data_IF_975398464519
#
_entry.id   IF_975398464519
#
_cell.length_a   1.000
_cell.length_b   1.000
_cell.length_c   1.000
_cell.angle_alpha   90.00
_cell.angle_beta   90.00
_cell.angle_gamma   90.00
#
_symmetry.space_group_name_H-M   'P 1'
#
loop_
_entity.id
_entity.type
_entity.pdbx_description
1 polymer ?
#
# COMPACT_ATOMS: atom_id res chain seq x y z
N UNK A 1 20.16 25.84 -51.97
CA UNK A 1 21.03 25.81 -51.09
C UNK A 1 20.38 25.61 -49.46
N UNK A 2 21.08 24.51 -48.58
CA UNK A 2 20.31 23.59 -47.97
C UNK A 2 20.49 24.39 -46.43
N UNK A 3 19.39 24.54 -46.10
CA UNK A 3 19.14 25.53 -44.20
C UNK A 3 18.72 24.16 -43.23
N UNK A 4 19.75 24.18 -42.27
CA UNK A 4 20.08 23.06 -41.65
C UNK A 4 18.72 22.82 -40.76
N UNK A 5 18.17 21.74 -40.70
CA UNK A 5 17.65 21.23 -39.22
C UNK A 5 18.65 21.54 -38.59
N UNK A 6 17.75 21.88 -37.23
CA UNK A 6 18.80 21.81 -35.95
C UNK A 6 17.32 22.50 -34.87
N UNK A 7 15.92 21.46 -35.14
CA UNK A 7 15.31 21.76 -33.85
C UNK A 7 15.41 20.02 -33.44
N UNK A 8 15.96 19.24 -33.50
CA UNK A 8 16.12 17.92 -33.14
C UNK A 8 16.97 17.56 -31.66
N UNK A 9 17.92 18.53 -31.16
CA UNK A 9 17.68 18.21 -29.57
C UNK A 9 16.56 18.69 -28.57
N UNK A 10 16.05 19.60 -28.88
CA UNK A 10 14.74 19.90 -28.12
C UNK A 10 13.96 19.13 -27.96
N UNK A 11 13.42 17.62 -28.91
CA UNK A 11 12.21 17.60 -28.79
C UNK A 11 12.91 16.10 -27.66
N UNK A 12 13.51 15.40 -27.69
CA UNK A 12 14.00 14.64 -26.93
C UNK A 12 14.49 15.05 -25.18
N UNK A 13 14.37 16.43 -25.47
CA UNK A 13 14.64 16.60 -23.14
C UNK A 13 12.97 16.51 -22.75
N UNK A 14 11.97 16.82 -23.52
CA UNK A 14 10.84 16.74 -23.55
C UNK A 14 9.99 15.67 -23.30
N UNK A 15 10.79 14.28 -23.35
CA UNK A 15 9.76 12.98 -23.31
C UNK A 15 10.34 12.37 -22.02
N UNK A 16 11.24 12.99 -21.33
CA UNK A 16 11.83 12.37 -20.26
C UNK A 16 10.91 12.78 -18.78
N UNK A 17 10.42 13.80 -18.93
CA UNK A 17 9.43 14.33 -17.96
C UNK A 17 8.21 13.92 -17.49
N UNK A 18 8.00 12.54 -18.10
CA UNK A 18 6.65 12.20 -18.18
C UNK A 18 6.68 10.33 -17.50
N UNK A 19 7.82 10.02 -16.97
CA UNK A 19 7.88 8.71 -16.65
C UNK A 19 8.71 8.91 -14.99
N UNK A 20 7.48 9.10 -14.07
CA UNK A 20 7.51 8.98 -12.90
C UNK A 20 6.15 8.03 -12.96
N UNK A 21 6.38 6.42 -12.29
CA UNK A 21 5.51 6.16 -11.55
C UNK A 21 5.08 6.36 -10.31
N UNK A 22 5.04 7.34 -9.88
CA UNK A 22 4.37 7.59 -8.67
C UNK A 22 3.29 7.16 -7.82
N UNK A 23 3.37 5.47 -7.80
CA UNK A 23 2.76 5.12 -7.23
C UNK A 23 2.54 6.08 -5.40
N UNK A 24 1.02 6.41 -6.04
CA UNK A 24 0.68 8.10 -4.84
C UNK A 24 0.39 7.11 -3.48
N UNK A 25 2.07 6.84 -2.59
CA UNK A 25 1.91 6.95 -1.28
C UNK A 25 0.73 8.02 -0.57
N UNK A 26 -0.42 7.52 -0.50
CA UNK A 26 -0.96 8.77 0.77
C UNK A 26 -0.16 8.82 1.75
N UNK A 27 0.09 10.47 1.70
CA UNK A 27 0.68 10.74 2.93
C UNK A 27 0.65 10.31 4.31
N UNK A 28 1.55 9.65 4.56
CA UNK A 28 1.20 8.77 5.82
C UNK A 28 0.45 9.71 7.40
N UNK A 29 -0.58 9.77 7.50
CA UNK A 29 -1.10 10.98 8.71
C UNK A 29 -0.03 10.38 9.76
N UNK A 30 0.33 12.20 10.68
CA UNK A 30 0.80 12.28 11.26
C UNK A 30 0.52 11.36 12.63
N UNK A 31 1.69 11.02 12.86
CA UNK A 31 1.92 10.09 14.06
C UNK A 31 1.20 10.36 15.54
N UNK A 32 0.60 9.08 16.14
CA UNK A 32 -0.41 9.77 17.19
C UNK A 32 0.83 10.35 18.33
N UNK A 33 0.49 11.80 18.25
CA UNK A 33 1.21 12.50 19.21
C UNK A 33 0.61 12.44 21.28
N UNK A 34 1.57 11.87 21.64
CA UNK A 34 1.27 11.60 23.27
C UNK A 34 0.10 10.63 23.78
N UNK A 35 0.64 9.79 24.89
CA UNK A 35 0.04 8.59 25.33
C UNK A 35 0.28 7.99 24.87
N UNK A 36 -0.39 6.34 25.49
CA UNK A 36 0.15 4.94 25.40
C UNK A 36 -0.08 4.69 23.91
N UNK A 37 -0.86 5.34 23.12
CA UNK A 37 -0.59 5.25 21.28
C UNK A 37 0.39 5.77 20.76
N UNK A 38 1.44 6.76 21.07
CA UNK A 38 2.59 7.23 20.69
C UNK A 38 3.82 5.98 20.63
N UNK A 39 3.15 4.67 21.71
CA UNK A 39 4.12 3.58 21.91
C UNK A 39 4.06 2.41 20.78
N UNK A 40 3.20 2.81 19.91
CA UNK A 40 2.79 2.19 18.77
C UNK A 40 4.11 1.98 18.03
N UNK A 41 4.16 1.01 17.04
CA UNK A 41 5.45 0.82 16.46
C UNK A 41 5.15 1.67 14.72
N UNK A 42 5.72 1.78 14.09
CA UNK A 42 6.14 2.48 12.57
C UNK A 42 5.78 1.48 11.86
N UNK A 43 4.64 1.67 10.43
CA UNK A 43 4.02 0.72 9.83
C UNK A 43 5.22 -0.49 9.08
N UNK A 44 5.64 -1.43 8.94
CA UNK A 44 6.39 -2.36 8.40
C UNK A 44 5.90 -2.85 7.37
N UNK A 45 6.65 -3.03 6.59
CA UNK A 45 6.30 -3.55 4.94
C UNK A 45 7.79 -4.68 4.19
N UNK A 46 7.17 -5.57 3.78
CA UNK A 46 7.88 -6.96 3.46
C UNK A 46 7.22 -6.58 2.08
N UNK A 47 8.18 -7.46 1.09
CA UNK A 47 7.95 -7.63 -0.23
C UNK A 47 7.95 -9.47 -0.50
N UNK A 48 7.23 -9.66 -0.82
CA UNK A 48 6.78 -11.20 -1.00
C UNK A 48 6.46 -11.89 -3.03
N UNK A 49 6.01 -13.18 -2.80
CA UNK A 49 5.84 -13.64 -3.95
C UNK A 49 4.57 -14.87 -4.04
N UNK A 50 3.58 -15.55 -4.70
CA UNK A 50 2.93 -16.44 -4.92
C UNK A 50 2.99 -16.88 -6.30
N UNK A 51 2.59 -18.14 -6.33
CA UNK A 51 1.96 -18.40 -7.73
C UNK A 51 0.70 -19.03 -7.50
N UNK A 52 -0.42 -18.17 -8.37
CA UNK A 52 -1.93 -19.06 -8.03
C UNK A 52 -2.24 -18.76 -9.46
N UNK A 53 -2.95 -20.19 -10.18
CA UNK A 53 -3.08 -20.31 -11.34
C UNK A 53 -2.00 -20.64 -12.28
N UNK A 54 -0.96 -21.16 -12.09
CA UNK A 54 0.40 -20.97 -12.96
C UNK A 54 1.18 -19.28 -13.10
N UNK A 55 0.44 -18.11 -12.60
CA UNK A 55 0.78 -16.93 -12.58
C UNK A 55 1.14 -16.62 -11.44
N UNK A 56 2.83 -16.12 -11.46
CA UNK A 56 3.18 -15.63 -10.39
C UNK A 56 3.06 -14.37 -10.26
N UNK A 57 2.74 -13.68 -9.09
CA UNK A 57 2.07 -12.85 -8.29
C UNK A 57 2.95 -11.84 -7.27
N UNK A 58 4.26 -11.03 -7.58
CA UNK A 58 4.69 -10.31 -6.70
C UNK A 58 3.57 -9.49 -6.03
N UNK A 59 3.79 -9.18 -4.42
CA UNK A 59 3.04 -8.33 -3.53
C UNK A 59 3.79 -8.16 -2.41
N UNK A 60 3.54 -6.84 -1.80
CA UNK A 60 3.68 -5.68 -0.59
C UNK A 60 2.60 -6.72 0.45
N UNK A 61 3.21 -6.89 1.65
CA UNK A 61 2.30 -6.89 2.81
C UNK A 61 2.50 -5.52 3.67
N UNK A 62 2.04 -4.65 4.16
CA UNK A 62 2.18 -3.60 5.04
C UNK A 62 1.14 -3.73 6.44
N UNK A 63 1.90 -3.91 7.15
CA UNK A 63 1.18 -3.94 8.87
C UNK A 63 1.60 -2.59 9.33
N UNK A 64 0.18 -2.03 9.86
CA UNK A 64 0.55 -0.84 10.24
C UNK A 64 -1.32 -0.06 10.91
N UNK A 65 -1.11 1.42 11.34
CA UNK A 65 -2.13 1.51 12.13
C UNK A 65 -3.01 2.39 11.31
N UNK A 66 -4.07 2.98 11.37
CA UNK A 66 -5.05 3.90 10.98
C UNK A 66 -5.68 4.73 11.97
N UNK A 67 -5.36 5.86 12.36
CA UNK A 67 -5.78 7.11 13.26
C UNK A 67 -7.52 7.48 12.92
N UNK A 68 -8.34 7.36 14.07
CA UNK A 68 -9.14 7.89 14.10
C UNK A 68 -9.57 9.23 14.55
N UNK A 69 -9.80 10.30 13.97
CA UNK A 69 -9.80 11.27 14.44
C UNK A 69 -11.25 12.03 15.15
N UNK A 70 -11.49 12.51 16.24
CA UNK A 70 -12.55 13.30 17.10
C UNK A 70 -12.68 14.63 15.90
N UNK A 71 -13.72 15.52 16.14
CA UNK A 71 -13.86 16.76 15.46
C UNK A 71 -13.45 18.36 15.58
N UNK A 72 -12.09 17.77 16.11
CA UNK A 72 -11.13 18.73 16.64
C UNK A 72 -9.93 18.09 16.03
N UNK A 73 -9.75 17.22 15.26
CA UNK A 73 -8.76 16.44 14.66
C UNK A 73 -7.59 15.84 15.71
N UNK A 74 -7.93 15.48 17.22
CA UNK A 74 -6.84 15.10 18.01
C UNK A 74 -7.26 13.26 17.30
N UNK A 75 -6.46 12.16 17.54
CA UNK A 75 -6.21 10.84 17.44
C UNK A 75 -6.53 10.64 19.03
N UNK A 76 -8.01 9.58 18.57
CA UNK A 76 -9.21 9.65 19.70
C UNK A 76 -8.59 7.73 20.02
N UNK A 77 -8.04 7.25 18.60
CA UNK A 77 -8.00 5.54 18.35
C UNK A 77 -7.26 5.60 17.29
N UNK A 78 -6.89 3.84 17.47
CA UNK A 78 -5.81 3.55 15.96
C UNK A 78 -5.91 2.19 15.58
N UNK A 79 -6.05 2.05 14.53
CA UNK A 79 -7.23 0.72 13.94
C UNK A 79 -5.98 -0.10 13.95
N UNK A 80 -5.55 -1.03 13.68
CA UNK A 80 -4.23 -1.77 13.38
C UNK A 80 -5.07 -2.95 11.70
N UNK A 81 -3.89 -2.61 11.15
CA UNK A 81 -4.27 -3.60 9.76
C UNK A 81 -3.06 -3.96 9.33
N UNK A 82 -3.65 -5.04 8.58
CA UNK A 82 -2.50 -5.66 7.08
C UNK A 82 -3.33 -5.22 6.30
N UNK A 83 -2.37 -5.07 5.09
CA UNK A 83 -2.71 -4.84 3.86
C UNK A 83 -1.78 -6.00 2.85
N UNK A 84 -2.25 -6.36 1.77
CA UNK A 84 -1.41 -7.22 1.20
C UNK A 84 -1.54 -6.34 -0.49
N UNK A 85 -0.96 -5.67 -1.20
CA UNK A 85 -0.86 -5.04 -2.33
C UNK A 85 -0.28 -5.60 -3.36
N UNK A 86 -0.83 -6.03 -4.25
CA UNK A 86 -0.04 -6.59 -5.72
C UNK A 86 0.88 -5.81 -6.64
N UNK A 87 1.63 -6.02 -6.64
CA UNK A 87 2.98 -5.14 -7.56
C UNK A 87 2.97 -5.55 -8.88
N UNK A 88 2.22 -4.56 -9.80
CA UNK A 88 1.92 -4.78 -11.37
C UNK A 88 2.76 -3.86 -12.16
N UNK A 89 3.64 -3.56 -12.96
CA UNK A 89 4.04 -2.95 -13.71
C UNK A 89 2.97 -2.16 -14.75
N UNK A 90 1.99 -2.72 -14.80
CA UNK A 90 0.58 -1.50 -15.03
C UNK A 90 -0.30 -1.72 -13.64
N UNK A 91 -0.71 -0.57 -13.07
CA UNK A 91 -2.01 -1.12 -12.17
C UNK A 91 -2.88 -1.09 -13.00
N UNK A 92 -3.64 -2.37 -12.92
CA UNK A 92 -4.94 -3.00 -13.41
C UNK A 92 -6.13 -1.79 -12.75
N UNK A 93 -6.25 -0.64 -13.26
CA UNK A 93 -7.11 0.63 -13.33
C UNK A 93 -8.32 -0.21 -12.84
N UNK A 94 -9.20 -1.37 -12.65
CA UNK A 94 -10.25 -2.01 -12.58
C UNK A 94 -10.13 -2.75 -11.13
N UNK A 95 -8.83 -3.29 -10.95
CA UNK A 95 -8.70 -4.07 -9.57
C UNK A 95 -9.27 -3.75 -8.47
N UNK A 96 -10.38 -4.42 -7.97
CA UNK A 96 -11.15 -4.02 -6.80
C UNK A 96 -10.40 -4.01 -5.51
N UNK A 97 -10.85 -3.56 -4.27
CA UNK A 97 -10.12 -3.39 -3.26
C UNK A 97 -10.76 -4.19 -2.51
N UNK A 98 -10.61 -5.44 -1.68
CA UNK A 98 -11.08 -5.90 -0.41
C UNK A 98 -11.26 -6.05 0.83
N UNK A 99 -12.11 -5.59 1.74
CA UNK A 99 -11.86 -5.36 3.10
C UNK A 99 -12.33 -6.53 3.57
N UNK A 100 -11.30 -6.86 4.94
CA UNK A 100 -11.70 -8.36 5.65
C UNK A 100 -11.86 -7.85 7.12
N UNK A 101 -13.36 -8.09 7.64
CA UNK A 101 -13.47 -7.49 8.79
C UNK A 101 -13.58 -9.00 9.92
N UNK A 102 -13.06 -9.56 11.23
CA UNK A 102 -13.80 -10.72 11.53
C UNK A 102 -14.86 -10.15 12.45
N UNK A 103 -15.52 -11.00 13.04
CA UNK A 103 -17.27 -10.84 13.45
C UNK A 103 -16.66 -11.41 15.03
N UNK A 104 -17.50 -11.32 16.07
CA UNK A 104 -17.59 -11.36 17.04
C UNK A 104 -17.28 -10.66 18.16
N UNK A 105 -17.62 -10.08 19.38
CA UNK A 105 -17.05 -9.18 20.34
C UNK A 105 -15.66 -9.66 20.78
N UNK A 106 -14.71 -8.90 20.22
CA UNK A 106 -13.36 -9.26 21.09
C UNK A 106 -12.49 -10.64 20.64
N UNK A 107 -12.90 -10.64 18.88
CA UNK A 107 -11.91 -11.83 18.50
C UNK A 107 -10.89 -10.66 17.75
N UNK A 108 -9.71 -10.77 17.87
CA UNK A 108 -8.39 -10.22 17.37
C UNK A 108 -8.67 -10.77 15.84
N UNK A 109 -8.55 -9.28 14.93
CA UNK A 109 -7.97 -9.59 13.36
C UNK A 109 -7.00 -9.86 13.36
N UNK A 110 -6.45 -10.26 14.24
CA UNK A 110 -4.73 -11.07 14.20
C UNK A 110 -5.07 -12.30 13.40
N UNK A 111 -6.09 -13.20 13.36
CA UNK A 111 -6.38 -14.17 13.40
C UNK A 111 -6.83 -14.86 11.63
N UNK A 112 -7.59 -13.56 10.56
CA UNK A 112 -7.75 -14.37 9.65
C UNK A 112 -6.68 -14.06 8.43
N UNK A 113 -5.46 -12.85 8.75
CA UNK A 113 -4.73 -13.32 7.49
C UNK A 113 -3.67 -14.31 7.61
N UNK A 114 -3.86 -15.03 8.62
CA UNK A 114 -3.29 -16.18 9.27
C UNK A 114 -3.81 -17.42 8.77
N UNK A 115 -5.27 -17.25 8.70
CA UNK A 115 -6.12 -19.01 8.75
C UNK A 115 -6.77 -18.86 8.19
N UNK A 116 -7.48 -17.83 7.11
CA UNK A 116 -8.55 -18.17 5.92
C UNK A 116 -8.03 -17.06 4.84
N UNK A 117 -8.20 -15.94 4.79
CA UNK A 117 -7.97 -14.78 3.67
C UNK A 117 -6.91 -14.21 3.23
N UNK A 118 -5.74 -14.69 3.80
CA UNK A 118 -4.55 -14.11 3.29
C UNK A 118 -3.97 -14.65 2.06
N UNK A 119 -2.31 -14.33 1.60
CA UNK A 119 -1.64 -14.87 0.65
C UNK A 119 -1.45 -16.30 1.17
N UNK A 120 -1.13 -16.65 1.90
CA UNK A 120 -0.25 -17.75 3.05
C UNK A 120 -1.29 -18.14 3.80
N UNK A 121 -0.98 -19.35 3.79
CA UNK A 121 -1.85 -20.21 5.46
C UNK A 121 -0.33 -20.22 5.97
N UNK A 122 -0.39 -20.35 7.35
CA UNK A 122 0.52 -20.80 8.53
C UNK A 122 0.18 -22.28 8.64
N UNK A 123 1.36 -23.34 8.47
CA UNK A 123 1.05 -24.83 8.81
C UNK A 123 1.76 -24.55 10.18
N UNK A 124 0.42 -25.32 11.21
CA UNK A 124 1.09 -25.75 12.47
C UNK A 124 1.25 -26.95 12.49
#
# INVERSE_FOLDING_TARGET
MRSKLKLLPFILLALAAFAQPVGAETPERPAPAGGVLSLLPPPQVTEHSITLGGRKLDYQAKAGTLSLLSGKGEVTAEIFYVAYTQQSPAPAKERPITFVFNGAPRAASAHPPLRAIGPRLVST
#
